data_IF_652810152566
#
_entry.id   IF_652810152566
#
_cell.length_a   1.000
_cell.length_b   1.000
_cell.length_c   1.000
_cell.angle_alpha   90.00
_cell.angle_beta   90.00
_cell.angle_gamma   90.00
#
_symmetry.space_group_name_H-M   'P 1'
#
loop_
_entity.id
_entity.type
_entity.pdbx_description
1 polymer ?
#
# COMPACT_ATOMS: atom_id res chain seq x y z
N UNK A 1 12.16 -2.70 2.79
CA UNK A 1 11.44 -1.33 2.29
C UNK A 1 10.48 -1.58 3.37
N UNK A 2 10.67 0.43 3.43
CA UNK A 2 9.65 0.67 4.88
C UNK A 2 8.20 0.93 4.77
N UNK A 3 8.07 1.81 3.57
CA UNK A 3 6.69 2.44 2.98
C UNK A 3 6.10 1.45 1.61
N UNK A 4 5.35 1.28 1.57
CA UNK A 4 4.62 0.97 0.21
C UNK A 4 3.77 1.72 -0.16
N UNK A 5 3.32 2.63 -1.27
CA UNK A 5 2.19 3.63 -1.77
C UNK A 5 1.49 2.94 -2.85
N UNK A 6 0.25 3.27 -3.04
CA UNK A 6 -0.61 2.59 -4.41
C UNK A 6 -1.32 3.77 -4.59
N UNK A 7 -1.23 4.46 -5.86
CA UNK A 7 -1.23 5.12 -6.55
C UNK A 7 -2.70 4.74 -6.89
N UNK A 8 -3.41 3.62 -7.06
CA UNK A 8 -4.54 3.22 -7.90
C UNK A 8 -5.05 2.09 -7.41
N UNK A 9 -6.55 1.01 -7.10
CA UNK A 9 -6.63 -0.74 -6.75
C UNK A 9 -6.02 -0.91 -8.10
N UNK A 10 -5.62 -1.30 -8.91
CA UNK A 10 -5.33 -1.61 -10.01
C UNK A 10 -3.63 -2.63 -9.63
N UNK A 11 -3.25 -0.85 -9.11
CA UNK A 11 -1.87 -1.03 -8.77
C UNK A 11 -1.49 -2.01 -7.53
N UNK A 12 -2.54 -2.44 -7.10
CA UNK A 12 -2.30 -2.90 -5.94
C UNK A 12 -2.48 -4.55 -6.44
N UNK A 13 -3.72 -4.52 -6.88
CA UNK A 13 -4.09 -6.03 -8.02
C UNK A 13 -2.85 -6.50 -8.55
N UNK A 14 -2.50 -5.84 -9.59
CA UNK A 14 -0.99 -6.14 -10.27
C UNK A 14 0.12 -6.48 -9.31
N UNK A 15 0.32 -5.93 -8.41
CA UNK A 15 1.56 -5.51 -7.48
C UNK A 15 1.57 -7.05 -6.69
N UNK A 16 0.43 -7.40 -6.17
CA UNK A 16 -0.53 -8.89 -5.43
C UNK A 16 0.07 -10.16 -5.83
N UNK A 17 -0.33 -9.71 -7.77
CA UNK A 17 -0.39 -10.81 -8.35
C UNK A 17 1.31 -11.56 -8.99
N UNK A 18 1.81 -10.06 -9.29
CA UNK A 18 3.08 -10.43 -9.43
C UNK A 18 4.04 -10.98 -8.68
N UNK A 19 3.32 -10.77 -7.04
CA UNK A 19 4.35 -11.19 -6.30
C UNK A 19 4.25 -12.90 -5.83
N UNK A 20 2.41 -12.89 -6.10
CA UNK A 20 2.59 -13.90 -5.10
C UNK A 20 3.01 -15.11 -6.56
N UNK A 21 3.01 -15.18 -7.51
CA UNK A 21 3.91 -15.51 -8.74
C UNK A 21 4.86 -15.78 -8.72
N UNK A 22 5.61 -14.62 -7.79
CA UNK A 22 7.18 -14.87 -7.83
C UNK A 22 7.44 -15.73 -6.38
N UNK A 23 7.00 -15.52 -5.28
CA UNK A 23 7.00 -16.15 -3.87
C UNK A 23 6.21 -16.42 -3.06
N UNK A 24 5.24 -17.05 -3.74
CA UNK A 24 3.75 -17.88 -3.19
C UNK A 24 3.21 -16.79 -1.92
N UNK A 25 1.97 -16.98 -1.91
CA UNK A 25 1.13 -16.06 -0.92
C UNK A 25 1.74 -16.36 -0.04
N UNK A 26 2.25 -16.92 1.02
CA UNK A 26 2.86 -16.77 2.41
C UNK A 26 3.97 -15.80 2.62
N UNK A 27 4.49 -15.91 1.55
CA UNK A 27 5.74 -14.91 1.52
C UNK A 27 5.59 -13.99 0.96
N UNK A 28 4.37 -13.34 0.29
CA UNK A 28 3.75 -12.20 -0.19
C UNK A 28 3.04 -11.49 1.29
N UNK A 29 2.61 -12.22 1.96
CA UNK A 29 2.07 -11.75 3.18
C UNK A 29 2.52 -11.27 4.11
N UNK A 30 4.07 -11.96 4.43
CA UNK A 30 5.10 -11.93 5.43
C UNK A 30 5.57 -10.51 4.80
N UNK A 31 5.83 -10.17 3.67
CA UNK A 31 6.57 -8.62 2.64
C UNK A 31 5.90 -7.77 2.83
N UNK A 32 4.25 -7.64 2.90
CA UNK A 32 3.40 -6.54 3.36
C UNK A 32 3.17 -6.09 4.54
N UNK A 33 3.89 -6.84 5.79
CA UNK A 33 3.22 -6.87 6.93
C UNK A 33 4.02 -5.94 7.99
N UNK A 34 5.51 -5.65 7.48
CA UNK A 34 6.67 -5.12 7.82
C UNK A 34 6.42 -3.80 7.59
N UNK A 35 6.07 -3.12 5.82
CA UNK A 35 5.87 -2.03 5.91
C UNK A 35 4.78 -1.34 5.55
N UNK A 36 4.56 0.12 6.20
CA UNK A 36 3.17 1.01 6.02
C UNK A 36 2.98 0.86 5.04
N UNK A 37 1.97 0.82 4.42
CA UNK A 37 1.22 1.00 3.40
C UNK A 37 0.25 2.19 3.28
N UNK A 38 0.85 2.63 2.53
CA UNK A 38 0.00 3.86 2.38
C UNK A 38 -0.80 4.03 0.58
N UNK A 39 -2.17 4.23 1.02
CA UNK A 39 -3.19 5.02 -0.67
C UNK A 39 -3.58 6.23 -0.66
N UNK A 40 -3.65 6.77 -2.49
CA UNK A 40 -3.97 7.71 -2.75
C UNK A 40 -5.25 8.04 -2.44
N UNK A 41 -6.23 6.88 -1.97
CA UNK A 41 -7.77 7.32 -1.89
C UNK A 41 -8.37 6.55 -1.33
N UNK A 42 -10.03 6.57 -0.79
CA UNK A 42 -10.38 5.73 -0.47
C UNK A 42 -10.72 4.17 -1.54
N UNK A 43 -10.92 4.51 -2.61
CA UNK A 43 -11.13 2.85 -3.25
C UNK A 43 -10.11 2.37 -3.50
N UNK A 44 -9.03 3.33 -3.41
CA UNK A 44 -7.45 1.86 -3.13
C UNK A 44 -7.54 1.70 -1.62
N UNK A 45 -7.73 2.66 -0.53
CA UNK A 45 -7.65 1.95 0.41
C UNK A 45 -8.76 0.42 0.49
N UNK A 46 -9.61 0.57 -0.01
CA UNK A 46 -10.80 -0.01 0.48
C UNK A 46 -9.51 -1.72 -0.74
N UNK A 47 -9.11 -1.33 -1.85
CA UNK A 47 -8.43 -2.74 -2.23
C UNK A 47 -6.72 -3.09 -1.52
N UNK A 48 -6.89 -2.30 -0.80
CA UNK A 48 -5.86 -2.73 0.23
C UNK A 48 -6.24 -3.53 1.08
N UNK A 49 -7.45 -2.75 1.95
CA UNK A 49 -7.88 -3.98 2.87
C UNK A 49 -8.07 -5.33 2.16
N UNK A 50 -8.79 -4.73 1.25
CA UNK A 50 -9.62 -6.59 0.48
C UNK A 50 -8.16 -7.42 0.64
N UNK A 51 -7.03 -6.79 -0.38
CA UNK A 51 -6.33 -7.65 -0.62
C UNK A 51 -4.96 -7.81 0.47
N UNK A 52 -4.65 -6.85 0.98
CA UNK A 52 -3.46 -6.83 1.83
C UNK A 52 -3.58 -6.84 3.14
N UNK A 53 -5.11 -6.79 3.71
CA UNK A 53 -5.28 -6.44 4.91
C UNK A 53 -5.05 -5.57 5.94
N UNK A 54 -4.33 -4.33 5.23
CA UNK A 54 -4.41 -3.08 6.12
C UNK A 54 -4.37 -1.77 5.41
N UNK A 55 -4.29 -0.67 5.83
CA UNK A 55 -4.20 0.65 5.00
C UNK A 55 -3.36 1.56 5.82
N UNK A 56 -1.75 1.76 6.10
CA UNK A 56 -1.64 2.71 7.78
C UNK A 56 -2.44 4.23 7.12
N UNK A 57 -2.10 4.55 6.12
CA UNK A 57 -2.33 5.92 5.87
C UNK A 57 -2.97 6.47 4.38
N UNK A 58 -4.27 6.96 4.58
CA UNK A 58 -4.67 7.65 3.02
C UNK A 58 -4.26 9.02 3.05
N UNK A 59 -3.32 9.25 1.39
CA UNK A 59 -3.46 10.18 1.19
C UNK A 59 -4.72 12.07 1.62
N UNK A 60 -4.82 12.47 1.84
CA UNK A 60 -4.91 13.32 1.77
C UNK A 60 -4.33 14.97 1.33
N UNK A 61 -4.56 15.70 0.00
CA UNK A 61 -6.16 15.74 -0.73
C UNK A 61 -5.60 13.91 -1.42
N UNK A 62 -6.42 14.01 -2.35
CA UNK A 62 -6.67 12.53 -2.54
C UNK A 62 -5.54 12.63 -4.18
N UNK A 63 -4.39 12.93 -4.60
CA UNK A 63 -3.69 13.05 -5.48
C UNK A 63 -1.99 12.76 -5.02
N UNK A 64 -1.47 12.64 -5.96
CA UNK A 64 0.03 12.69 -6.13
C UNK A 64 0.76 13.64 -5.37
N UNK A 65 0.34 14.88 -5.22
CA UNK A 65 1.12 15.12 -3.58
C UNK A 65 0.54 14.91 -2.60
N UNK A 66 -0.50 14.88 -2.22
CA UNK A 66 -1.25 14.12 -0.85
C UNK A 66 -0.41 12.68 -0.66
N UNK A 67 -0.05 12.05 -2.00
CA UNK A 67 0.06 10.26 -1.63
C UNK A 67 1.83 11.01 -0.85
N UNK A 68 2.78 11.94 -1.50
CA UNK A 68 4.04 12.00 -1.40
C UNK A 68 4.04 12.69 0.32
N UNK A 69 2.95 13.62 0.63
CA UNK A 69 3.01 13.81 1.66
C UNK A 69 2.79 13.06 2.65
N UNK A 70 1.40 11.88 2.80
CA UNK A 70 1.29 10.41 3.32
C UNK A 70 2.17 9.75 3.61
N UNK A 71 3.03 9.89 2.78
CA UNK A 71 4.45 8.70 2.71
C UNK A 71 5.60 9.47 3.54
N UNK A 72 5.71 11.07 3.88
CA UNK A 72 6.11 11.16 4.82
C UNK A 72 6.12 11.38 5.65
N UNK A 73 4.80 11.63 6.08
CA UNK A 73 4.09 11.66 7.76
C UNK A 73 4.59 10.48 7.87
N UNK A 74 4.09 8.81 7.62
CA UNK A 74 4.72 7.52 7.91
C UNK A 74 5.85 7.46 8.39
N UNK A 75 7.43 8.15 7.85
CA UNK A 75 7.94 7.40 7.92
C UNK A 75 8.93 8.09 9.16
N UNK A 76 7.98 9.45 9.47
CA UNK A 76 8.29 10.90 10.75
C UNK A 76 7.70 9.58 11.38
N UNK A 77 6.70 9.08 11.76
CA UNK A 77 6.16 8.32 12.66
C UNK A 77 6.87 7.12 13.33
N UNK A 78 8.21 6.72 12.03
CA UNK A 78 8.48 5.50 12.25
C UNK A 78 10.58 5.90 12.81
#
# INVERSE_FOLDING_TARGET
VDVISFSSGKTVSHTLQMLESALGSASTEQLFRKPAVVSIGPQTSKRCLELLGKVDQEATPHDLEGLVQACVQVMQRR
#
